data_IF_535153288858
#
_entry.id   IF_535153288858
#
_cell.length_a   1.000
_cell.length_b   1.000
_cell.length_c   1.000
_cell.angle_alpha   90.00
_cell.angle_beta   90.00
_cell.angle_gamma   90.00
#
_symmetry.space_group_name_H-M   'P 1'
#
loop_
_entity.id
_entity.type
_entity.pdbx_description
1 polymer ?
#
# COMPACT_ATOMS: atom_id res chain seq x y z
N UNK A 1 39.26 9.79 14.36
CA UNK A 1 38.00 10.02 14.12
C UNK A 1 37.24 9.25 13.94
N UNK A 2 36.86 8.40 14.37
CA UNK A 2 35.76 6.87 13.80
C UNK A 2 34.47 7.27 13.51
N UNK A 3 34.40 7.96 12.00
CA UNK A 3 32.97 8.24 12.00
C UNK A 3 31.96 6.71 12.45
N UNK A 4 30.90 6.55 12.91
CA UNK A 4 30.19 5.80 13.41
C UNK A 4 29.57 6.28 12.12
N UNK A 5 29.37 5.32 10.84
CA UNK A 5 28.40 4.88 9.60
C UNK A 5 27.06 4.28 10.49
N UNK A 6 26.17 5.31 10.61
CA UNK A 6 24.95 4.66 10.81
C UNK A 6 23.85 4.09 10.01
N UNK A 7 24.10 2.84 9.69
CA UNK A 7 23.72 2.20 9.04
C UNK A 7 21.90 2.69 9.11
N UNK A 8 21.20 2.73 8.45
CA UNK A 8 19.94 2.96 7.82
C UNK A 8 19.83 1.72 7.45
N UNK A 9 18.87 1.03 8.83
CA UNK A 9 18.15 -0.82 8.74
C UNK A 9 17.03 -0.24 8.29
N UNK A 10 16.47 0.84 8.36
CA UNK A 10 14.76 0.69 7.52
C UNK A 10 14.77 2.02 6.91
N UNK A 11 13.18 2.61 6.21
CA UNK A 11 13.07 3.89 5.98
C UNK A 11 11.99 4.35 6.74
N UNK A 12 11.57 3.58 7.92
CA UNK A 12 10.24 3.86 8.61
C UNK A 12 11.06 4.97 9.98
N UNK A 13 11.16 5.81 9.87
CA UNK A 13 11.96 6.77 10.31
C UNK A 13 11.09 7.89 10.65
N UNK A 14 9.94 8.29 10.01
CA UNK A 14 9.07 9.56 10.25
C UNK A 14 8.14 9.19 11.62
N UNK A 15 6.83 9.99 11.60
CA UNK A 15 6.25 9.80 13.15
C UNK A 15 4.91 8.44 12.80
N UNK A 16 4.82 8.37 13.92
CA UNK A 16 3.63 7.61 14.06
C UNK A 16 2.35 7.83 14.98
N UNK A 17 1.13 6.68 14.99
CA UNK A 17 0.17 7.86 15.71
C UNK A 17 -0.66 6.51 16.52
N UNK A 18 -0.66 6.37 17.36
CA UNK A 18 -1.52 5.57 18.86
C UNK A 18 -2.79 4.80 18.06
N UNK A 19 -3.24 4.04 18.38
CA UNK A 19 -5.08 3.87 17.91
C UNK A 19 -5.77 4.64 18.90
N UNK A 20 -5.22 4.99 20.30
CA UNK A 20 -5.52 6.58 21.19
C UNK A 20 -6.30 7.40 20.11
N UNK A 21 -4.83 8.01 19.49
CA UNK A 21 -5.15 9.26 18.42
C UNK A 21 -5.78 8.94 18.14
N UNK A 22 -5.81 7.48 16.77
CA UNK A 22 -6.74 7.42 15.61
C UNK A 22 -8.44 7.38 16.25
N UNK A 23 -8.56 6.73 17.09
CA UNK A 23 -9.30 6.47 17.84
C UNK A 23 -10.39 7.24 18.26
N UNK A 24 -9.87 9.14 18.66
CA UNK A 24 -9.95 10.52 18.98
C UNK A 24 -10.66 11.19 18.01
N UNK A 25 -9.95 10.67 16.58
CA UNK A 25 -10.06 11.47 15.85
C UNK A 25 -11.18 11.14 14.46
N UNK A 26 -11.38 9.62 14.61
CA UNK A 26 -12.99 8.69 13.87
C UNK A 26 -14.08 9.43 15.29
N UNK A 27 -14.45 9.49 16.68
CA UNK A 27 -14.92 9.81 17.08
C UNK A 27 -15.10 11.14 17.01
N UNK A 28 -14.63 11.91 17.09
CA UNK A 28 -14.88 13.31 16.70
C UNK A 28 -14.83 13.65 15.25
N UNK A 29 -15.23 13.28 14.05
CA UNK A 29 -15.22 13.30 12.74
C UNK A 29 -16.63 12.00 12.61
N UNK A 30 -17.28 11.10 13.43
CA UNK A 30 -17.65 10.10 13.29
C UNK A 30 -19.44 10.74 11.96
N UNK A 31 -19.43 11.98 12.70
CA UNK A 31 -20.78 12.04 11.73
C UNK A 31 -20.70 12.40 10.31
N UNK A 32 -19.40 12.99 10.40
CA UNK A 32 -18.72 13.26 9.04
C UNK A 32 -18.63 12.41 7.98
N UNK A 33 -17.89 10.62 8.68
CA UNK A 33 -17.89 9.79 7.79
C UNK A 33 -19.36 8.79 7.76
N UNK A 34 -19.94 8.83 8.60
CA UNK A 34 -21.36 8.64 8.27
C UNK A 34 -22.36 8.94 7.62
N UNK A 35 -22.49 10.38 7.44
CA UNK A 35 -22.51 11.00 6.11
C UNK A 35 -21.79 10.90 4.55
N UNK A 36 -20.80 10.73 4.34
CA UNK A 36 -20.37 10.04 3.53
C UNK A 36 -20.47 8.55 3.26
N UNK A 37 -21.41 7.91 3.75
CA UNK A 37 -21.78 6.30 3.84
C UNK A 37 -20.54 5.18 4.33
N UNK A 38 -19.97 5.50 5.24
CA UNK A 38 -19.04 4.98 5.82
C UNK A 38 -19.43 4.15 6.96
N UNK A 39 -18.75 3.13 6.62
CA UNK A 39 -18.87 2.40 8.24
C UNK A 39 -17.22 2.17 8.60
N UNK A 40 -17.51 2.50 10.13
CA UNK A 40 -16.13 2.14 11.10
C UNK A 40 -15.76 0.37 11.74
N UNK A 41 -14.93 -0.42 11.13
CA UNK A 41 -14.91 -1.51 12.42
C UNK A 41 -13.28 -1.26 13.28
N UNK A 42 -13.06 -1.47 14.13
CA UNK A 42 -12.18 -1.76 15.11
C UNK A 42 -11.74 -3.31 14.85
N UNK A 43 -10.04 -3.45 14.77
CA UNK A 43 -9.91 -4.25 14.05
C UNK A 43 -8.48 -4.87 14.89
N UNK A 44 -8.13 -5.55 16.13
CA UNK A 44 -7.01 -5.77 16.81
C UNK A 44 -6.25 -6.66 16.60
N UNK A 45 -7.24 -8.01 16.23
CA UNK A 45 -6.65 -8.71 15.42
C UNK A 45 -5.51 -8.57 14.29
N UNK A 46 -4.29 -8.56 14.46
CA UNK A 46 -3.73 -8.49 12.81
C UNK A 46 -3.98 -9.15 11.96
N UNK A 47 -4.10 -10.40 12.11
CA UNK A 47 -4.05 -10.99 11.08
C UNK A 47 -5.49 -10.94 10.26
N UNK A 48 -6.19 -11.03 10.69
CA UNK A 48 -8.15 -10.90 10.90
C UNK A 48 -7.96 -9.53 9.81
N UNK A 49 -7.53 -8.28 10.28
CA UNK A 49 -7.18 -6.74 9.38
C UNK A 49 -6.49 -7.29 8.27
N UNK A 50 -5.59 -8.30 8.24
CA UNK A 50 -4.36 -8.20 7.17
C UNK A 50 -5.84 -9.41 5.90
N UNK A 51 -6.15 -10.18 6.43
CA UNK A 51 -7.12 -11.24 5.24
C UNK A 51 -8.29 -10.17 4.97
N UNK A 52 -9.00 -9.59 5.93
CA UNK A 52 -10.15 -8.61 5.83
C UNK A 52 -9.30 -7.59 4.52
N UNK A 53 -8.23 -7.08 4.41
CA UNK A 53 -7.80 -5.75 3.83
C UNK A 53 -7.24 -6.54 2.36
N UNK A 54 -6.44 -7.71 2.12
CA UNK A 54 -6.02 -8.70 1.23
C UNK A 54 -7.36 -8.72 0.02
N UNK A 55 -8.38 -9.31 0.86
CA UNK A 55 -9.83 -9.70 0.69
C UNK A 55 -10.55 -8.53 -0.61
N UNK A 56 -10.46 -7.26 0.13
CA UNK A 56 -10.92 -6.01 -0.29
C UNK A 56 -9.93 -5.49 -1.65
N UNK A 57 -8.80 -5.93 -1.43
CA UNK A 57 -7.72 -5.46 -2.93
C UNK A 57 -8.45 -6.62 -3.99
N UNK A 58 -8.01 -7.92 -3.52
CA UNK A 58 -8.45 -9.14 -3.99
C UNK A 58 -9.38 -8.78 -4.92
N UNK A 59 -10.69 -8.33 -4.54
CA UNK A 59 -12.03 -7.53 -4.76
C UNK A 59 -11.92 -7.08 -6.06
N UNK A 60 -10.72 -5.89 -6.50
CA UNK A 60 -10.88 -4.90 -6.79
C UNK A 60 -10.82 -3.22 -5.77
N UNK A 61 -11.13 -3.56 -5.07
CA UNK A 61 -11.22 -2.08 -4.31
C UNK A 61 -9.42 -1.74 -4.24
N UNK A 62 -9.63 0.04 -4.25
CA UNK A 62 -8.96 0.84 -3.98
C UNK A 62 -9.03 1.05 -2.20
N UNK A 63 -7.76 0.30 -1.69
CA UNK A 63 -7.19 0.60 -0.21
C UNK A 63 -6.30 1.46 0.20
N UNK A 64 -6.51 2.55 1.29
CA UNK A 64 -6.07 3.39 1.43
C UNK A 64 -5.71 2.71 2.65
N UNK A 65 -3.98 2.67 3.16
CA UNK A 65 -3.09 1.98 4.16
C UNK A 65 -2.55 2.81 4.69
N UNK A 66 -2.55 3.13 6.11
CA UNK A 66 -1.80 4.45 6.77
C UNK A 66 -1.39 3.02 8.32
N UNK A 67 -0.02 2.78 8.29
CA UNK A 67 0.12 1.98 9.52
C UNK A 67 1.77 2.63 9.88
N UNK A 68 2.04 2.20 11.13
CA UNK A 68 3.09 2.53 12.27
C UNK A 68 3.82 3.85 11.46
N UNK A 69 5.15 3.56 11.59
CA UNK A 69 6.14 4.77 11.49
C UNK A 69 6.04 5.03 9.96
N UNK A 70 6.23 6.56 9.42
CA UNK A 70 5.98 7.13 8.04
C UNK A 70 7.58 7.10 7.22
N UNK A 71 7.36 6.19 6.18
CA UNK A 71 8.60 6.21 5.59
C UNK A 71 9.34 7.49 5.23
N UNK A 72 10.67 7.63 5.21
CA UNK A 72 11.59 8.56 5.17
C UNK A 72 11.96 8.48 3.47
N UNK A 73 11.60 9.47 2.73
CA UNK A 73 11.80 9.66 1.23
C UNK A 73 10.58 9.96 0.08
N UNK A 74 10.95 10.15 -1.22
CA UNK A 74 9.51 10.14 -2.07
C UNK A 74 8.67 9.03 -2.29
N UNK A 75 8.97 7.86 -1.50
CA UNK A 75 8.58 6.54 -1.99
C UNK A 75 7.69 6.01 -0.88
N UNK A 76 6.33 5.91 -1.47
CA UNK A 76 5.33 5.00 0.03
C UNK A 76 6.30 3.37 -0.30
N UNK A 77 6.03 2.52 1.20
CA UNK A 77 6.95 1.60 1.15
C UNK A 77 6.39 0.83 2.01
N UNK A 78 4.55 1.08 2.21
CA UNK A 78 3.84 0.13 2.97
C UNK A 78 3.09 0.52 4.19
N UNK A 79 3.94 1.80 4.57
CA UNK A 79 2.98 2.73 6.23
C UNK A 79 2.66 3.84 5.53
N UNK A 80 2.22 4.65 4.19
CA UNK A 80 1.72 5.58 3.66
C UNK A 80 1.23 5.53 2.33
N UNK A 81 0.48 4.29 1.86
CA UNK A 81 0.12 3.52 0.47
C UNK A 81 -1.22 3.27 0.52
N UNK A 82 -1.36 3.32 -0.78
CA UNK A 82 -2.40 3.18 -1.45
C UNK A 82 -2.51 2.09 -2.61
N UNK A 83 -3.22 0.73 -2.10
CA UNK A 83 -2.62 -0.52 -2.73
C UNK A 83 -4.06 -0.96 -3.49
N UNK A 84 -3.53 -1.88 -4.48
CA UNK A 84 -4.43 -2.36 -5.23
C UNK A 84 -4.22 -3.66 -6.08
N UNK A 85 -5.27 -3.97 -6.40
CA UNK A 85 -4.70 -5.77 -7.22
C UNK A 85 -3.92 -5.69 -8.25
N UNK A 86 -2.77 -6.15 -8.33
CA UNK A 86 -1.95 -6.07 -9.63
C UNK A 86 -2.33 -6.63 -10.51
N UNK A 87 -3.40 -7.67 -10.74
CA UNK A 87 -3.85 -8.50 -11.57
C UNK A 87 -4.51 -8.19 -12.35
N UNK A 88 -5.24 -7.04 -12.20
CA UNK A 88 -5.90 -6.59 -12.83
C UNK A 88 -5.99 -5.37 -13.93
N UNK A 89 -6.15 -5.59 -15.08
CA UNK A 89 -5.90 -5.08 -16.36
C UNK A 89 -6.47 -3.33 -16.12
N UNK A 90 -7.32 -3.20 -15.86
CA UNK A 90 -8.27 -1.95 -15.87
C UNK A 90 -7.81 -1.05 -14.25
N UNK A 91 -6.64 -1.78 -13.75
CA UNK A 91 -6.72 -0.97 -12.09
C UNK A 91 -6.27 -0.06 -12.13
N UNK A 92 -5.02 0.46 -13.54
CA UNK A 92 -4.38 1.65 -13.44
C UNK A 92 -5.76 2.99 -13.90
N UNK A 93 -6.32 2.72 -14.51
CA UNK A 93 -7.36 3.57 -15.00
C UNK A 93 -8.54 3.66 -13.44
N UNK A 94 -8.67 2.52 -13.22
CA UNK A 94 -9.53 3.02 -11.90
C UNK A 94 -8.68 3.86 -10.82
N UNK A 95 -7.39 3.69 -10.59
CA UNK A 95 -6.83 4.51 -9.59
C UNK A 95 -6.73 6.20 -9.90
N UNK A 96 -6.20 5.86 -11.83
CA UNK A 96 -6.42 7.49 -12.24
C UNK A 96 -7.85 8.05 -12.21
N UNK A 97 -8.78 7.67 -12.30
CA UNK A 97 -10.35 8.07 -12.32
C UNK A 97 -10.67 8.15 -10.61
N UNK A 98 -10.45 7.31 -9.75
CA UNK A 98 -10.80 7.34 -8.20
C UNK A 98 -9.92 8.52 -7.37
N UNK A 99 -8.51 8.70 -7.83
CA UNK A 99 -7.98 9.24 -6.66
C UNK A 99 -6.99 10.20 -8.00
N UNK A 100 -5.79 9.07 -8.42
CA UNK A 100 -4.88 10.17 -8.88
C UNK A 100 -4.45 11.64 -9.85
N UNK A 101 -5.99 11.06 -10.92
CA UNK A 101 -5.88 11.90 -12.21
C UNK A 101 -4.69 12.16 -13.19
N UNK A 102 -3.93 11.49 -12.98
CA UNK A 102 -2.16 11.33 -13.66
C UNK A 102 -2.61 10.72 -15.14
N UNK A 103 -1.65 11.08 -15.93
CA UNK A 103 -1.45 10.45 -16.85
C UNK A 103 -1.84 9.40 -17.00
N UNK A 104 -2.00 8.55 -18.45
CA UNK A 104 -2.17 6.93 -18.53
C UNK A 104 -0.90 6.06 -18.12
N UNK A 105 -0.07 6.55 -18.47
CA UNK A 105 1.26 5.66 -18.75
C UNK A 105 2.11 6.09 -17.85
N UNK A 106 2.00 6.65 -16.55
CA UNK A 106 2.76 6.46 -15.50
C UNK A 106 2.46 5.31 -14.59
N UNK A 107 3.51 4.56 -14.47
CA UNK A 107 3.65 3.17 -14.28
C UNK A 107 3.45 2.99 -12.88
N UNK A 108 2.62 2.05 -12.00
CA UNK A 108 2.91 1.59 -10.65
C UNK A 108 3.67 0.86 -10.22
N UNK A 109 4.54 0.70 -8.97
CA UNK A 109 5.12 -0.41 -8.47
C UNK A 109 4.46 -1.44 -7.97
N UNK A 110 5.56 -2.86 -7.92
CA UNK A 110 5.21 -3.86 -7.01
C UNK A 110 5.99 -3.88 -5.90
N UNK A 111 5.03 -3.80 -4.77
CA UNK A 111 5.87 -4.38 -3.53
C UNK A 111 5.80 -5.55 -3.18
N UNK A 112 6.79 -6.73 -3.14
CA UNK A 112 6.91 -8.11 -3.09
C UNK A 112 7.34 -8.50 -1.97
N UNK A 113 7.12 -10.16 -1.61
CA UNK A 113 7.74 -10.78 -0.48
C UNK A 113 9.10 -10.84 -1.08
N UNK A 114 9.90 -10.45 -0.17
CA UNK A 114 11.36 -10.67 -0.64
C UNK A 114 11.37 -12.25 -1.34
N UNK A 115 10.91 -12.95 -0.39
CA UNK A 115 11.56 -14.59 -0.69
C UNK A 115 10.92 -14.96 -1.93
N UNK A 116 9.99 -14.03 -2.79
CA UNK A 116 9.44 -14.62 -4.29
C UNK A 116 9.70 -13.94 -5.23
N UNK A 117 11.07 -12.92 -4.69
CA UNK A 117 12.00 -12.27 -6.04
C UNK A 117 12.51 -12.77 -7.09
N UNK A 118 12.96 -14.26 -6.81
CA UNK A 118 13.88 -15.00 -7.63
C UNK A 118 12.59 -15.46 -8.89
N UNK A 119 11.87 -15.91 -8.59
CA UNK A 119 10.86 -16.24 -9.38
C UNK A 119 9.63 -15.68 -10.04
N UNK A 120 9.75 -14.15 -9.30
CA UNK A 120 9.02 -13.24 -10.29
C UNK A 120 9.95 -12.25 -11.35
N UNK A 121 10.77 -11.72 -10.48
CA UNK A 121 11.94 -11.09 -11.53
C UNK A 121 12.90 -11.81 -12.15
N UNK A 122 13.48 -11.29 -13.03
CA UNK A 122 14.79 -12.10 -13.52
C UNK A 122 16.05 -11.65 -13.03
N UNK A 123 16.09 -10.53 -12.39
CA UNK A 123 17.17 -10.10 -11.42
C UNK A 123 16.82 -10.34 -9.50
N UNK A 124 17.04 -11.26 -8.94
CA UNK A 124 17.00 -11.62 -7.83
C UNK A 124 17.82 -10.84 -7.37
N UNK A 125 17.57 -9.06 -6.05
CA UNK A 125 18.05 -8.28 -5.31
C UNK A 125 16.88 -7.75 -4.72
N UNK A 126 17.65 -6.93 -3.73
CA UNK A 126 16.83 -6.60 -2.43
C UNK A 126 17.00 -5.20 -2.90
N UNK A 127 16.35 -4.69 -2.65
CA UNK A 127 15.64 -3.38 -3.39
C UNK A 127 14.39 -2.65 -2.27
N UNK A 128 14.85 -2.33 -1.08
CA UNK A 128 13.56 -1.90 -0.04
C UNK A 128 13.49 -0.52 -0.19
N UNK A 129 13.95 0.35 -1.04
CA UNK A 129 13.47 1.65 -1.14
C UNK A 129 12.83 1.70 -2.35
N UNK A 130 12.55 1.02 -3.17
CA UNK A 130 11.81 1.41 -4.39
C UNK A 130 12.40 2.30 -5.61
N UNK A 131 13.87 1.92 -5.98
CA UNK A 131 14.53 3.00 -6.71
C UNK A 131 15.52 2.00 -7.51
N UNK A 132 15.16 1.17 -7.91
CA UNK A 132 15.55 -0.04 -8.86
C UNK A 132 14.34 -0.50 -9.98
N UNK A 133 14.27 -0.39 -11.54
CA UNK A 133 13.91 -1.74 -12.05
C UNK A 133 13.98 -2.29 -12.91
N UNK A 134 13.53 -3.72 -13.01
CA UNK A 134 13.76 -4.96 -13.13
C UNK A 134 13.09 -5.52 -14.16
N UNK A 135 13.71 -6.22 -14.95
CA UNK A 135 12.71 -7.12 -15.79
C UNK A 135 11.50 -8.29 -15.04
N UNK A 136 10.68 -7.95 -15.31
CA UNK A 136 9.71 -9.06 -14.42
C UNK A 136 9.87 -10.58 -15.48
N UNK A 137 9.60 -11.58 -15.46
CA UNK A 137 9.99 -13.03 -15.94
C UNK A 137 8.61 -13.12 -17.16
N UNK A 138 9.38 -13.28 -18.36
CA UNK A 138 8.07 -13.43 -19.59
C UNK A 138 6.86 -13.96 -19.09
N UNK A 139 6.90 -14.93 -18.49
CA UNK A 139 5.60 -15.73 -18.02
C UNK A 139 4.50 -15.28 -16.62
N UNK A 140 5.08 -14.49 -15.42
CA UNK A 140 4.55 -13.73 -14.74
C UNK A 140 3.96 -12.47 -15.76
N UNK A 141 4.87 -11.89 -16.64
CA UNK A 141 4.08 -10.45 -16.81
C UNK A 141 2.78 -10.30 -16.87
N UNK A 142 1.86 -11.48 -17.68
CA UNK A 142 0.49 -11.25 -17.91
C UNK A 142 -0.68 -11.43 -16.69
N UNK A 143 0.31 -12.29 -15.43
CA UNK A 143 -0.59 -12.30 -14.01
C UNK A 143 -0.44 -10.90 -13.34
N UNK A 144 -0.23 -10.02 -13.70
CA UNK A 144 0.00 -8.72 -12.55
C UNK A 144 0.06 -7.44 -13.67
N UNK A 145 -0.62 -7.50 -14.72
CA UNK A 145 -0.81 -6.42 -15.80
C UNK A 145 -1.11 -4.98 -15.22
N UNK A 146 -1.57 -4.61 -13.97
CA UNK A 146 -1.04 -3.30 -13.46
C UNK A 146 -0.03 -3.03 -13.10
N UNK A 147 1.20 -3.53 -12.68
CA UNK A 147 2.62 -2.89 -12.35
C UNK A 147 3.67 -3.53 -13.01
N UNK A 148 3.13 -3.66 -14.59
CA UNK A 148 4.04 -4.21 -15.76
C UNK A 148 4.15 -3.16 -16.38
N UNK A 149 5.12 -2.58 -16.75
CA UNK A 149 5.42 -1.79 -17.88
C UNK A 149 5.26 -2.13 -19.50
N UNK A 150 5.22 -1.50 -20.31
CA UNK A 150 5.01 -1.84 -21.67
C UNK A 150 6.32 -2.48 -22.06
N UNK A 151 7.56 -2.74 -21.67
CA UNK A 151 8.85 -2.73 -22.18
C UNK A 151 9.13 -4.17 -21.47
N UNK A 152 7.91 -4.79 -20.29
CA UNK A 152 8.23 -5.70 -19.18
C UNK A 152 8.97 -5.68 -18.36
N UNK A 153 9.23 -4.36 -17.93
CA UNK A 153 9.83 -3.54 -16.75
C UNK A 153 8.89 -3.43 -15.40
N UNK A 154 9.52 -3.41 -14.46
CA UNK A 154 8.66 -3.35 -12.59
C UNK A 154 9.38 -2.49 -12.17
N UNK A 155 9.39 -1.43 -11.55
CA UNK A 155 9.83 -0.76 -9.79
C UNK A 155 9.43 -1.86 -9.27
N UNK A 156 10.51 -2.56 -8.61
CA UNK A 156 10.90 -3.31 -7.79
C UNK A 156 10.70 -2.65 -6.38
N UNK A 157 9.89 -3.53 -5.44
CA UNK A 157 9.89 -3.02 -3.60
C UNK A 157 9.85 -4.17 -3.04
N UNK A 158 11.18 -4.53 -2.49
CA UNK A 158 11.03 -5.85 -1.82
C UNK A 158 11.05 -5.62 -0.14
N UNK A 159 10.05 -6.49 0.41
CA UNK A 159 9.20 -6.50 1.34
C UNK A 159 9.53 -7.62 2.21
N UNK A 160 10.58 -7.13 3.52
CA UNK A 160 10.87 -8.08 4.35
C UNK A 160 10.02 -8.37 5.98
N UNK A 161 10.04 -9.57 6.45
CA UNK A 161 9.01 -9.68 7.73
C UNK A 161 9.61 -9.58 8.48
N UNK A 162 11.67 -8.43 8.91
CA UNK A 162 11.97 -8.48 9.84
C UNK A 162 11.51 -6.65 10.27
N UNK A 163 11.18 -5.64 8.69
CA UNK A 163 11.44 -4.77 8.64
C UNK A 163 9.99 -3.82 8.63
N UNK A 164 9.18 -4.57 8.36
CA UNK A 164 7.34 -4.48 8.06
C UNK A 164 6.92 -5.53 8.14
N UNK A 165 6.69 -6.37 9.46
CA UNK A 165 5.58 -7.35 9.22
C UNK A 165 4.84 -7.61 9.37
N UNK A 166 4.06 -6.48 9.31
CA UNK A 166 2.36 -5.87 9.38
C UNK A 166 1.79 -5.77 7.88
N UNK A 167 2.74 -5.31 7.10
CA UNK A 167 2.82 -4.93 5.65
C UNK A 167 3.46 -6.83 4.89
N UNK A 168 4.24 -7.26 5.25
CA UNK A 168 4.39 -8.84 4.60
C UNK A 168 3.24 -9.61 5.44
N UNK A 169 2.70 -9.31 6.51
CA UNK A 169 1.59 -10.37 6.71
C UNK A 169 0.34 -9.88 5.56
N UNK A 170 0.14 -8.59 5.16
CA UNK A 170 -1.18 -8.29 4.34
C UNK A 170 -0.88 -8.85 2.87
N UNK A 171 1.02 -9.07 2.20
CA UNK A 171 1.26 -8.96 1.21
C UNK A 171 1.24 -10.94 1.20
N UNK A 172 1.59 -11.44 1.95
CA UNK A 172 0.92 -12.71 2.32
C UNK A 172 -0.17 -13.47 2.62
N UNK A 173 -1.25 -12.87 2.83
CA UNK A 173 -2.28 -13.08 2.95
C UNK A 173 -3.13 -13.01 1.60
N UNK A 174 -2.86 -11.88 0.98
CA UNK A 174 -3.13 -11.50 -0.45
C UNK A 174 -2.76 -12.81 -1.76
N UNK A 175 -1.05 -13.19 -1.46
CA UNK A 175 -0.39 -14.57 -1.75
C UNK A 175 -1.46 -15.46 -1.48
N UNK A 176 -1.87 -15.64 -0.07
CA UNK A 176 -2.83 -16.90 -0.11
C UNK A 176 -4.36 -17.40 -0.56
N UNK A 177 -4.64 -15.81 -0.90
CA UNK A 177 -6.02 -15.94 -1.61
C UNK A 177 -6.14 -15.65 -3.21
N UNK A 178 -5.02 -15.37 -3.56
CA UNK A 178 -4.05 -15.22 -5.48
C UNK A 178 -3.25 -15.93 -6.06
N UNK A 179 -2.06 -16.37 -5.59
CA UNK A 179 -1.44 -17.08 -5.55
C UNK A 179 -0.09 -16.33 -5.82
N UNK A 180 -0.58 -14.91 -6.09
CA UNK A 180 0.61 -14.15 -6.34
C UNK A 180 0.98 -13.01 -4.91
N UNK A 181 2.27 -13.17 -4.59
CA UNK A 181 3.29 -12.72 -3.78
C UNK A 181 3.74 -10.96 -3.38
N UNK A 182 2.76 -10.48 -4.47
CA UNK A 182 2.78 -9.02 -4.38
C UNK A 182 1.46 -8.25 -4.62
N UNK A 183 1.88 -6.82 -4.28
CA UNK A 183 0.45 -5.73 -4.39
C UNK A 183 0.69 -4.51 -4.92
N UNK A 184 0.14 -4.08 -6.13
CA UNK A 184 -0.16 -2.80 -6.47
C UNK A 184 0.40 -1.59 -4.99
N UNK A 185 1.53 -1.05 -5.67
CA UNK A 185 1.53 -0.17 -4.13
C UNK A 185 1.87 1.41 -4.74
N UNK A 186 1.29 2.59 -4.62
CA UNK A 186 1.41 3.51 -4.79
C UNK A 186 1.50 5.09 -3.51
N UNK A 187 2.07 5.90 -3.52
CA UNK A 187 2.01 7.07 -2.33
C UNK A 187 0.61 7.35 -2.02
N UNK A 188 0.02 7.36 -1.03
CA UNK A 188 -0.90 7.79 -0.65
C UNK A 188 -1.31 9.15 -0.25
N UNK A 189 -1.19 9.69 -1.56
CA UNK A 189 -2.14 11.11 -2.16
C UNK A 189 -2.89 11.00 -3.00
N UNK A 190 -2.99 12.63 -3.84
CA UNK A 190 -3.65 12.70 -4.71
C UNK A 190 -2.84 14.21 -5.92
N UNK A 191 -3.19 14.64 -5.48
CA UNK A 191 -1.91 15.57 -5.73
C UNK A 191 -1.22 17.01 -4.93
N UNK A 192 -1.24 16.03 -3.67
CA UNK A 192 -0.38 16.97 -2.50
C UNK A 192 0.67 15.98 -2.27
N UNK A 193 1.50 16.34 -0.79
CA UNK A 193 2.42 15.65 -0.33
C UNK A 193 1.73 14.18 -0.09
N UNK A 194 2.88 12.67 0.36
CA UNK A 194 2.76 11.82 0.91
C UNK A 194 1.80 12.42 2.22
N UNK A 195 0.50 11.35 2.71
CA UNK A 195 -0.23 11.54 4.17
C UNK A 195 1.05 11.60 5.04
N UNK A 196 0.73 12.14 6.28
CA UNK A 196 1.50 12.42 7.48
C UNK A 196 1.08 11.86 8.42
N UNK A 197 -0.18 12.88 8.37
CA UNK A 197 -0.84 12.47 10.02
C UNK A 197 -2.25 11.59 9.67
N UNK A 198 -3.04 11.41 10.25
CA UNK A 198 -4.23 10.35 10.38
C UNK A 198 -5.09 11.62 9.64
N UNK A 199 -5.67 12.50 10.25
CA UNK A 199 -6.24 13.66 9.28
C UNK A 199 -6.39 13.87 8.23
N UNK A 200 -5.20 13.80 7.35
CA UNK A 200 -4.77 13.73 6.16
C UNK A 200 -5.14 12.39 5.14
N UNK A 201 -4.77 11.46 6.09
CA UNK A 201 -5.29 10.28 5.55
C UNK A 201 -6.95 10.08 5.38
N UNK A 202 -7.00 10.43 6.21
CA UNK A 202 -8.78 10.58 6.54
C UNK A 202 -9.57 11.59 5.25
N UNK A 203 -9.05 12.66 5.75
CA UNK A 203 -9.81 13.80 4.74
C UNK A 203 -9.37 13.47 3.16
N UNK A 204 -8.22 12.87 2.60
CA UNK A 204 -8.09 12.52 1.44
C UNK A 204 -8.99 11.33 1.33
N UNK A 205 -9.04 10.14 1.68
CA UNK A 205 -9.98 9.33 1.60
C UNK A 205 -11.06 9.75 1.31
N UNK A 206 -11.88 10.60 2.67
CA UNK A 206 -13.07 11.48 2.34
C UNK A 206 -12.92 11.92 1.31
N UNK A 207 -12.59 12.65 0.32
CA UNK A 207 -12.58 13.26 -0.92
C UNK A 207 -12.60 12.95 -2.19
N UNK A 208 -11.97 11.84 -2.05
CA UNK A 208 -11.64 10.74 -3.31
C UNK A 208 -12.62 9.50 -2.97
N UNK A 209 -12.76 8.91 -4.52
CA UNK A 209 -13.36 7.66 -4.54
C UNK A 209 -12.92 6.63 -4.03
N UNK A 210 -11.84 6.45 -3.16
CA UNK A 210 -11.69 4.70 -2.43
C UNK A 210 -12.56 4.31 -1.75
N UNK A 211 -12.03 3.18 -1.82
CA UNK A 211 -13.14 2.03 -1.49
C UNK A 211 -12.79 1.63 0.62
N UNK A 212 -11.49 1.84 0.54
CA UNK A 212 -11.72 1.37 1.82
C UNK A 212 -10.38 2.30 2.61
N UNK A 213 -10.56 2.73 3.63
CA UNK A 213 -9.43 3.32 4.15
C UNK A 213 -8.99 2.31 5.97
N UNK A 214 -7.63 1.62 5.93
CA UNK A 214 -6.87 1.56 6.99
C UNK A 214 -6.36 1.85 7.81
N UNK A 215 -6.90 2.44 8.95
CA UNK A 215 -6.14 3.51 9.43
C UNK A 215 -5.80 3.04 10.97
N UNK A 216 -4.40 2.16 11.33
CA UNK A 216 -4.01 1.74 12.01
C UNK A 216 -4.58 0.39 12.14
N UNK A 217 -5.56 -0.10 13.55
CA UNK A 217 -6.33 -0.76 13.68
C UNK A 217 -7.63 -0.92 13.46
N UNK A 218 -8.16 0.37 12.44
CA UNK A 218 -9.42 0.88 12.16
C UNK A 218 -9.43 0.84 10.39
N UNK A 219 -10.76 -0.49 10.60
CA UNK A 219 -10.80 -0.16 8.95
C UNK A 219 -11.73 0.34 8.58
N UNK A 220 -12.05 1.50 7.35
CA UNK A 220 -13.28 2.55 7.04
C UNK A 220 -13.74 1.88 5.73
N UNK A 221 -15.00 1.66 5.24
CA UNK A 221 -15.63 1.30 4.36
C UNK A 221 -16.44 1.66 4.14
N UNK A 222 -16.39 2.15 2.29
CA UNK A 222 -17.84 2.99 1.91
C UNK A 222 -18.76 1.62 1.21
N UNK A 223 -20.01 2.27 2.09
CA UNK A 223 -21.00 1.35 1.77
C UNK A 223 -21.46 1.14 0.21
N UNK A 224 -21.31 0.58 -0.35
CA UNK A 224 -21.60 0.42 -1.89
C UNK A 224 -23.21 -0.07 -2.21
#
# INVERSE_FOLDING_TARGET
NSKTRLHLDSAYSGPAFSDEEIGRLLESKKQEIRNAGCQILRIDNEKELCERTATAIAEGKVVGWFQGRMEWGPRALGNRSILCDPRRQNMKEILNTKIKRRESFRPFAPSILRESVAEWFEQEDDVPFMMEVFQVRPKKRPLIPAVVHVDGSGRLHTVHRETNPLFHALISAFCALTSVPLVLNTSFNENEPVVCRPEEALDCFLRTKMDVLVLGNFYIARES
#
